data_IF_639679266340
#
_entry.id   IF_639679266340
#
_cell.length_a   1.000
_cell.length_b   1.000
_cell.length_c   1.000
_cell.angle_alpha   90.00
_cell.angle_beta   90.00
_cell.angle_gamma   90.00
#
_symmetry.space_group_name_H-M   'P 1'
#
loop_
_entity.id
_entity.type
_entity.pdbx_description
1 polymer ?
#
# COMPACT_ATOMS: atom_id res chain seq x y z
N UNK A 1 -12.12 18.59 4.94
CA UNK A 1 -12.46 17.14 4.51
C UNK A 1 -10.95 16.39 5.43
N UNK A 2 -11.22 15.35 6.16
CA UNK A 2 -9.81 14.26 6.16
C UNK A 2 -9.58 13.14 5.19
N UNK A 3 -8.62 12.87 5.14
CA UNK A 3 -8.15 12.27 3.66
C UNK A 3 -8.97 10.56 4.19
N UNK A 4 -8.91 10.45 5.62
CA UNK A 4 -9.54 8.78 6.06
C UNK A 4 -11.23 9.23 6.16
N UNK A 5 -11.49 10.18 6.09
CA UNK A 5 -13.22 9.68 5.14
C UNK A 5 -13.25 8.94 4.31
N UNK A 6 -14.59 8.05 4.63
CA UNK A 6 -14.98 7.12 4.03
C UNK A 6 -15.48 8.14 2.48
N UNK A 7 -16.12 9.34 2.67
CA UNK A 7 -16.58 10.35 1.68
C UNK A 7 -15.35 11.12 0.88
N UNK A 8 -14.00 10.69 1.21
CA UNK A 8 -12.94 11.32 0.24
C UNK A 8 -13.09 10.79 -1.45
N UNK A 9 -13.76 11.53 -1.98
CA UNK A 9 -13.89 11.56 -3.53
C UNK A 9 -12.57 12.27 -4.03
N UNK A 10 -11.05 11.63 -3.69
CA UNK A 10 -10.10 12.54 -4.40
C UNK A 10 -10.08 10.55 -5.14
N UNK A 11 -8.96 11.10 -6.28
CA UNK A 11 -8.22 9.55 -6.82
C UNK A 11 -7.30 9.04 -5.97
N UNK A 12 -7.98 8.08 -5.57
CA UNK A 12 -6.74 6.78 -5.14
C UNK A 12 -5.63 5.71 -5.51
N UNK A 13 -4.81 5.75 -5.17
CA UNK A 13 -3.77 4.19 -5.73
C UNK A 13 -3.50 3.67 -4.57
N UNK A 14 -3.66 2.21 -5.25
CA UNK A 14 -3.31 0.61 -4.46
C UNK A 14 -2.02 0.68 -4.55
N UNK A 15 -1.27 0.58 -3.69
CA UNK A 15 0.20 0.09 -3.67
C UNK A 15 0.26 -1.08 -2.74
N UNK A 16 1.65 -2.08 -3.04
CA UNK A 16 2.18 -3.05 -1.93
C UNK A 16 3.70 -2.67 -1.76
N UNK A 17 3.65 -3.02 -0.55
CA UNK A 17 5.65 -2.75 0.16
C UNK A 17 5.71 -4.38 0.56
N UNK A 18 6.92 -4.89 -0.43
CA UNK A 18 7.41 -5.81 -0.48
C UNK A 18 8.72 -6.02 0.44
N UNK A 19 8.89 -7.66 0.90
CA UNK A 19 10.00 -7.31 1.81
C UNK A 19 11.09 -8.58 1.50
N UNK A 20 11.81 -7.56 0.99
CA UNK A 20 13.06 -8.38 0.28
C UNK A 20 13.79 -10.01 0.85
N UNK A 21 13.33 -9.83 2.20
CA UNK A 21 14.16 -10.42 3.22
C UNK A 21 13.76 -11.98 3.54
N UNK A 22 12.23 -11.74 3.32
CA UNK A 22 11.10 -13.00 3.54
C UNK A 22 10.29 -13.38 2.29
N UNK A 23 10.70 -12.70 0.84
CA UNK A 23 10.77 -12.34 -0.13
C UNK A 23 8.88 -13.20 -0.20
N UNK A 24 8.09 -11.70 0.01
CA UNK A 24 6.21 -12.01 0.43
C UNK A 24 6.26 -10.24 0.71
N UNK A 25 4.70 -10.19 0.25
CA UNK A 25 3.87 -8.96 0.24
C UNK A 25 4.01 -8.82 2.13
N UNK A 26 5.04 -7.85 2.18
CA UNK A 26 4.68 -7.05 3.51
C UNK A 26 3.60 -6.29 4.09
N UNK A 27 3.06 -5.66 2.74
CA UNK A 27 1.54 -5.19 2.95
C UNK A 27 0.73 -4.61 2.00
N UNK A 28 -0.21 -4.26 2.07
CA UNK A 28 -0.95 -3.60 1.30
C UNK A 28 -1.61 -2.52 1.60
N UNK A 29 -1.69 -0.91 0.82
CA UNK A 29 -2.22 -0.01 1.24
C UNK A 29 -2.85 1.07 0.19
N UNK A 30 -3.69 1.83 0.68
CA UNK A 30 -4.12 2.91 -0.23
C UNK A 30 -3.90 4.40 0.14
N UNK A 31 -3.98 5.58 -0.76
CA UNK A 31 -3.48 7.06 -0.76
C UNK A 31 -4.10 7.58 -1.43
N UNK A 32 -4.36 8.47 -1.61
CA UNK A 32 -4.79 9.57 -2.07
C UNK A 32 -3.91 10.68 -2.82
N UNK A 33 -2.53 10.49 -2.40
CA UNK A 33 -1.45 11.68 -2.31
C UNK A 33 -0.98 11.23 -3.85
N UNK A 34 -0.82 12.55 -4.74
CA UNK A 34 -0.22 12.54 -5.83
C UNK A 34 0.96 11.36 -5.88
N UNK A 35 0.80 10.76 -7.01
CA UNK A 35 1.90 9.83 -7.35
C UNK A 35 3.02 10.51 -8.03
N UNK A 36 4.33 10.84 -7.80
CA UNK A 36 5.42 11.48 -8.33
C UNK A 36 6.60 11.14 -9.26
N UNK A 37 7.02 11.36 -9.97
CA UNK A 37 8.11 11.59 -10.79
C UNK A 37 8.42 9.83 -10.89
N UNK A 38 9.31 9.53 -9.87
CA UNK A 38 9.51 8.24 -9.66
C UNK A 38 8.51 7.09 -9.49
N UNK A 39 7.23 7.15 -9.58
CA UNK A 39 5.99 6.42 -9.73
C UNK A 39 5.59 5.78 -8.33
N UNK A 40 5.95 6.39 -6.84
CA UNK A 40 5.67 6.45 -6.10
C UNK A 40 4.54 7.51 -4.94
N UNK A 41 4.10 7.32 -4.13
CA UNK A 41 3.43 8.91 -3.81
C UNK A 41 4.06 9.13 -2.55
N UNK A 42 4.45 10.48 -1.62
CA UNK A 42 4.69 10.39 -0.82
C UNK A 42 4.90 9.93 0.28
N UNK A 43 3.38 9.38 1.08
CA UNK A 43 3.23 8.36 1.56
C UNK A 43 3.77 7.11 1.84
N UNK A 44 3.97 6.46 0.53
CA UNK A 44 4.25 5.23 0.64
C UNK A 44 5.95 5.46 0.28
N UNK A 45 6.35 6.48 -0.16
CA UNK A 45 8.00 6.81 0.58
C UNK A 45 8.28 6.63 2.24
N UNK A 46 7.25 7.41 2.75
CA UNK A 46 7.94 7.81 3.96
C UNK A 46 7.57 6.75 4.77
N UNK A 47 6.28 5.42 4.39
CA UNK A 47 6.17 3.99 5.03
C UNK A 47 7.59 3.24 4.55
N UNK A 48 8.25 3.19 3.21
CA UNK A 48 9.02 2.49 2.86
C UNK A 48 10.17 2.84 4.14
N UNK A 49 10.27 4.38 3.64
CA UNK A 49 11.66 4.83 5.21
C UNK A 49 11.98 4.49 5.88
N UNK A 50 10.64 4.60 6.76
CA UNK A 50 10.62 3.90 8.00
C UNK A 50 10.61 3.02 8.26
N UNK A 51 10.10 1.76 7.78
CA UNK A 51 10.27 0.65 7.42
C UNK A 51 12.16 -0.14 7.68
N UNK A 52 12.70 0.37 6.59
CA UNK A 52 13.84 0.48 5.96
C UNK A 52 14.99 1.25 7.26
N UNK A 53 14.68 2.29 8.16
CA UNK A 53 15.58 2.71 8.84
C UNK A 53 15.16 1.54 9.98
N UNK A 54 13.85 0.95 10.58
CA UNK A 54 13.82 -0.01 11.41
C UNK A 54 14.96 -0.93 11.02
N UNK A 55 14.62 -1.57 9.97
CA UNK A 55 15.74 -2.82 9.21
C UNK A 55 17.30 -2.84 9.75
N UNK A 56 17.30 -1.26 9.23
CA UNK A 56 18.59 -1.03 9.33
C UNK A 56 19.03 -0.86 8.09
N UNK A 57 18.74 -1.31 6.87
CA UNK A 57 18.96 -2.19 6.00
C UNK A 57 18.08 -1.77 4.88
N UNK A 58 18.28 -1.62 3.06
CA UNK A 58 17.33 -1.31 2.36
C UNK A 58 16.63 -3.12 2.02
N UNK A 59 15.81 -3.35 2.76
CA UNK A 59 15.22 -4.42 2.84
C UNK A 59 13.35 -4.66 2.39
N UNK A 60 12.70 -3.38 2.64
CA UNK A 60 11.41 -3.21 1.80
C UNK A 60 11.22 -2.13 0.57
N UNK A 61 10.69 -2.55 -0.37
CA UNK A 61 10.63 -1.96 -1.58
C UNK A 61 8.85 -1.82 -1.84
N UNK A 62 8.74 -0.91 -2.51
CA UNK A 62 7.10 -0.59 -3.25
C UNK A 62 7.38 -0.40 -4.53
N UNK A 63 5.63 -0.72 -4.60
CA UNK A 63 5.05 -0.28 -5.88
C UNK A 63 4.12 -0.08 -6.09
N UNK A 64 3.32 0.98 -6.96
CA UNK A 64 1.41 1.07 -7.32
C UNK A 64 1.04 0.18 -8.10
N UNK A 65 0.53 -0.95 -7.50
CA UNK A 65 -0.12 -1.68 -8.74
C UNK A 65 -1.71 -1.74 -8.68
N UNK A 66 -2.00 -0.84 -8.69
CA UNK A 66 -3.64 -0.10 -9.65
C UNK A 66 -3.82 1.70 -9.10
N UNK A 67 -4.40 2.23 -10.12
CA UNK A 67 -4.10 3.80 -10.22
C UNK A 67 -5.58 4.19 -10.58
N UNK A 68 -5.79 5.62 -10.31
CA UNK A 68 -7.27 6.33 -10.86
C UNK A 68 -8.57 5.40 -10.09
N UNK A 69 -8.16 4.70 -8.57
CA UNK A 69 -9.40 4.28 -7.77
C UNK A 69 -10.33 5.89 -7.36
N UNK A 70 -11.67 5.76 -8.02
CA UNK A 70 -11.85 7.66 -8.01
C UNK A 70 -12.51 7.51 -6.35
N UNK A 71 -12.65 7.03 -5.45
CA UNK A 71 -12.67 7.24 -4.47
C UNK A 71 -12.33 6.12 -3.04
N UNK A 72 -12.66 6.13 -2.09
CA UNK A 72 -11.93 5.39 -0.87
C UNK A 72 -12.61 4.25 -0.69
N UNK A 73 -13.46 4.47 -0.62
CA UNK A 73 -14.81 3.23 -0.86
C UNK A 73 -14.11 1.96 -2.15
N UNK A 74 -13.94 2.77 -3.02
CA UNK A 74 -13.89 1.39 -4.24
C UNK A 74 -11.99 1.14 -3.84
N UNK A 75 -11.19 1.79 -3.62
CA UNK A 75 -9.66 2.16 -3.33
C UNK A 75 -9.72 0.94 -2.07
N UNK A 76 -10.57 1.23 -0.78
CA UNK A 76 -10.97 0.00 -0.10
C UNK A 76 -11.22 -1.21 -0.02
N UNK A 77 -12.40 -1.49 -1.20
CA UNK A 77 -12.66 -2.83 -1.40
C UNK A 77 -11.77 -3.46 -2.42
N UNK A 78 -10.78 -2.61 -3.16
CA UNK A 78 -9.29 -3.33 -3.80
C UNK A 78 -8.34 -3.50 -2.66
N UNK A 79 -8.40 -2.97 -2.09
CA UNK A 79 -7.29 -3.21 -0.80
C UNK A 79 -7.85 -4.78 -0.02
N UNK A 80 -9.29 -4.65 -0.01
CA UNK A 80 -9.22 -5.85 0.41
C UNK A 80 -9.27 -7.41 -0.52
N UNK A 81 -9.60 -7.05 -1.42
CA UNK A 81 -9.68 -7.93 -2.40
C UNK A 81 -8.16 -8.29 -2.53
N UNK A 82 -7.32 -7.92 -2.34
CA UNK A 82 -5.90 -8.11 -2.70
C UNK A 82 -5.64 -8.86 -0.81
N UNK A 83 -5.96 -8.40 -0.28
CA UNK A 83 -5.74 -9.17 1.04
C UNK A 83 -6.21 -10.41 1.29
N UNK A 84 -7.57 -10.43 0.67
CA UNK A 84 -8.27 -11.89 0.25
C UNK A 84 -7.28 -12.70 0.00
N UNK A 85 -6.95 -12.33 -1.20
CA UNK A 85 -6.40 -12.66 -2.15
C UNK A 85 -4.80 -13.57 -1.62
N UNK A 86 -4.07 -12.71 -0.89
CA UNK A 86 -3.17 -13.06 -0.11
C UNK A 86 -3.34 -14.30 0.83
N UNK A 87 -4.48 -14.31 1.63
CA UNK A 87 -4.91 -14.94 2.68
C UNK A 87 -5.70 -16.57 2.00
N UNK A 88 -6.01 -16.51 0.78
CA UNK A 88 -6.72 -17.75 0.26
C UNK A 88 -4.83 -18.02 -0.06
N UNK A 89 -3.51 -17.81 -0.42
CA UNK A 89 -2.72 -18.29 -0.91
C UNK A 89 -1.84 -18.31 0.12
N UNK A 90 -2.07 -17.93 1.06
CA UNK A 90 -0.81 -18.11 2.38
C UNK A 90 -1.30 -18.20 3.57
N UNK A 91 -2.87 -18.77 3.50
CA UNK A 91 -3.19 -18.87 4.97
C UNK A 91 -2.92 -18.58 6.01
N UNK A 92 -2.54 -16.99 6.09
CA UNK A 92 -2.49 -15.84 6.94
C UNK A 92 -2.48 -14.62 5.77
N UNK A 93 -3.53 -13.79 7.01
CA UNK A 93 -2.60 -12.01 6.58
C UNK A 93 -1.39 -11.51 6.47
N UNK A 94 -0.67 -10.90 5.22
CA UNK A 94 0.61 -9.55 5.40
C UNK A 94 0.79 -9.32 6.84
N UNK A 95 1.99 -9.16 6.84
CA UNK A 95 2.31 -9.13 8.29
C UNK A 95 2.21 -7.50 9.29
N UNK A 96 2.45 -6.63 8.16
CA UNK A 96 1.71 -5.25 8.70
C UNK A 96 0.11 -5.20 8.50
N UNK A 97 -0.62 -5.42 9.82
CA UNK A 97 -1.96 -5.06 10.17
C UNK A 97 -1.62 -3.74 11.23
#
# INVERSE_FOLDING_TARGET
>A
MHGNSNQNDESHHLYEIWDEQEQEIFKYGISSEPIKDDGLSKRVKEQVQILNLAAGWLRYLARIILKHLPNRILAKEKEDEYMDAFEAQYSRLPRAI
#
